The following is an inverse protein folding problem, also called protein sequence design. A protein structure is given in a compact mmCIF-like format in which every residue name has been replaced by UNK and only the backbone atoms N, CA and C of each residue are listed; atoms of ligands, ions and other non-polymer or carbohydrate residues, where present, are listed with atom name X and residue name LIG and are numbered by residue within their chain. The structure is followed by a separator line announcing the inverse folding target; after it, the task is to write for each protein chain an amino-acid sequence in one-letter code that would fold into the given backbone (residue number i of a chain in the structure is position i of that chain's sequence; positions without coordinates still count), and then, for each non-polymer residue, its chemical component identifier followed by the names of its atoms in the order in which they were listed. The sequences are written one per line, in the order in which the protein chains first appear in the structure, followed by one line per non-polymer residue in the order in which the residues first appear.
data_IF_779467951426
#
_entry.id   IF_779467951426
#
_cell.length_a   1.000
_cell.length_b   1.000
_cell.length_c   1.000
_cell.angle_alpha   90.00
_cell.angle_beta   90.00
_cell.angle_gamma   90.00
#
_symmetry.space_group_name_H-M   'P 1'
#
loop_
_entity.id
_entity.type
_entity.pdbx_description
1 polymer ?
#
# COMPACT_ATOMS: atom_id res chain seq x y z
N UNK A 1 -28.57 -1.00 -16.09
CA UNK A 1 -29.60 -1.03 -15.99
C UNK A 1 -30.40 -1.90 -14.73
N UNK A 2 -30.99 -2.73 -14.57
CA UNK A 2 -31.77 -3.10 -13.71
C UNK A 2 -31.13 -3.47 -12.62
N UNK A 3 -29.53 -3.81 -12.78
CA UNK A 3 -28.62 -3.91 -11.48
C UNK A 3 -27.96 -2.72 -10.81
N UNK A 4 -28.78 -1.52 -11.53
CA UNK A 4 -28.31 -0.65 -10.85
C UNK A 4 -30.04 -0.11 -10.12
N UNK A 5 -30.85 -0.41 -10.70
CA UNK A 5 -31.99 -0.29 -10.26
C UNK A 5 -32.42 -1.01 -8.87
N UNK A 6 -31.86 -2.39 -8.68
CA UNK A 6 -32.23 -3.29 -7.79
C UNK A 6 -31.05 -2.76 -7.07
N UNK A 7 -29.87 -1.85 -6.37
CA UNK A 7 -29.32 -1.57 -5.77
C UNK A 7 -30.26 -0.58 -4.89
N UNK A 8 -30.55 0.72 -5.87
CA UNK A 8 -31.20 2.03 -5.67
C UNK A 8 -31.90 1.05 -4.64
N UNK A 9 -32.85 0.69 -4.86
CA UNK A 9 -34.50 -0.02 -4.00
C UNK A 9 -33.84 -0.70 -2.65
N UNK A 10 -32.94 -1.05 -2.83
CA UNK A 10 -32.16 -1.46 -1.42
C UNK A 10 -31.76 -0.67 -0.68
N UNK A 11 -31.69 0.57 -1.11
CA UNK A 11 -31.15 1.73 0.28
C UNK A 11 -29.90 2.17 -0.34
N UNK A 12 -29.16 1.87 -1.27
CA UNK A 12 -27.80 2.02 -1.44
C UNK A 12 -27.38 3.46 -2.38
N UNK A 13 -27.38 4.42 -1.68
CA UNK A 13 -26.59 5.82 -1.96
C UNK A 13 -25.53 6.37 -3.16
N UNK A 14 -24.70 5.22 -3.28
CA UNK A 14 -23.64 5.13 -3.60
C UNK A 14 -23.40 3.75 -3.86
N UNK A 15 -23.06 4.03 -5.59
CA UNK A 15 -22.60 2.44 -6.48
C UNK A 15 -20.90 2.92 -7.47
N UNK A 16 -20.10 2.43 -6.22
CA UNK A 16 -18.77 2.12 -7.09
C UNK A 16 -18.65 1.01 -7.84
N UNK A 17 -18.29 1.38 -9.09
CA UNK A 17 -18.22 0.93 -10.22
C UNK A 17 -16.97 0.51 -10.77
N UNK A 18 -15.72 -0.54 -11.28
CA UNK A 18 -15.13 -0.51 -11.62
C UNK A 18 -15.09 -1.33 -12.84
N UNK A 19 -14.74 -0.72 -14.25
CA UNK A 19 -14.86 -0.92 -15.46
C UNK A 19 -13.49 -1.17 -16.17
N UNK A 20 -13.36 -1.94 -17.31
CA UNK A 20 -12.10 -1.51 -18.31
C UNK A 20 -13.02 -0.27 -18.90
N UNK A 21 -11.24 0.19 -19.57
CA UNK A 21 -11.31 1.54 -20.13
C UNK A 21 -12.02 1.94 -21.42
N UNK A 22 -12.15 0.27 -22.23
CA UNK A 22 -13.05 0.14 -23.28
C UNK A 22 -14.47 0.14 -22.63
N UNK A 23 -14.59 0.15 -21.73
CA UNK A 23 -16.33 0.71 -21.27
C UNK A 23 -16.37 2.25 -21.11
N UNK A 24 -15.58 2.91 -21.32
CA UNK A 24 -15.89 4.55 -20.80
C UNK A 24 -17.46 5.30 -21.80
N UNK A 25 -17.35 4.54 -22.83
CA UNK A 25 -18.62 5.00 -23.76
C UNK A 25 -20.05 5.21 -23.25
N UNK A 26 -20.18 3.53 -21.96
CA UNK A 26 -21.35 3.25 -20.87
C UNK A 26 -21.34 4.40 -19.92
N UNK A 27 -20.48 4.26 -19.78
CA UNK A 27 -20.67 5.81 -18.31
C UNK A 27 -21.98 6.89 -18.63
N UNK A 28 -21.95 7.75 -19.79
CA UNK A 28 -22.75 8.47 -19.60
C UNK A 28 -24.22 7.69 -19.83
N UNK A 29 -23.97 6.62 -20.86
CA UNK A 29 -25.64 5.75 -21.02
C UNK A 29 -26.15 4.96 -19.31
N UNK A 30 -25.09 4.36 -18.74
CA UNK A 30 -25.68 4.21 -17.24
C UNK A 30 -26.01 5.33 -16.69
N UNK A 31 -25.29 6.45 -16.55
CA UNK A 31 -25.94 7.71 -16.06
C UNK A 31 -27.48 8.10 -16.03
N UNK A 32 -27.61 8.52 -17.59
CA UNK A 32 -29.04 8.64 -18.12
C UNK A 32 -29.58 7.67 -17.61
N UNK A 33 -29.60 6.21 -17.94
CA UNK A 33 -30.75 5.12 -17.26
C UNK A 33 -31.27 5.79 -15.72
N UNK A 34 -30.13 5.42 -15.41
CA UNK A 34 -30.37 6.18 -13.64
C UNK A 34 -31.25 7.64 -13.52
N UNK A 35 -30.85 8.48 -14.39
CA UNK A 35 -32.08 9.32 -14.13
C UNK A 35 -33.36 9.38 -14.89
N UNK A 36 -33.06 8.04 -15.76
CA UNK A 36 -34.30 8.22 -16.71
C UNK A 36 -35.53 7.28 -15.24
N UNK A 37 -34.68 6.33 -14.38
CA UNK A 37 -35.40 5.61 -13.24
C UNK A 37 -35.81 6.53 -12.11
N UNK A 38 -35.85 7.96 -12.09
CA UNK A 38 -35.96 9.48 -11.35
C UNK A 38 -34.83 8.92 -10.08
N UNK A 39 -34.03 8.79 -10.35
CA UNK A 39 -32.72 8.78 -9.12
C UNK A 39 -31.40 9.84 -9.61
N UNK A 40 -30.77 10.33 -8.86
CA UNK A 40 -29.38 11.17 -8.92
C UNK A 40 -28.66 10.44 -9.40
N UNK A 41 -28.24 11.11 -10.77
CA UNK A 41 -27.25 9.99 -12.08
C UNK A 41 -25.96 10.06 -11.06
N UNK A 42 -25.47 10.87 -10.25
CA UNK A 42 -24.35 10.58 -9.25
C UNK A 42 -24.26 9.24 -8.65
N UNK A 43 -25.29 9.05 -8.50
CA UNK A 43 -25.21 7.47 -7.67
C UNK A 43 -24.22 6.72 -7.76
N UNK A 44 -24.31 6.19 -9.49
CA UNK A 44 -23.50 5.12 -9.87
C UNK A 44 -22.03 5.88 -10.16
N UNK A 45 -20.97 5.70 -9.17
CA UNK A 45 -19.58 6.07 -9.49
C UNK A 45 -18.82 5.13 -10.09
N UNK A 46 -18.25 5.89 -11.74
CA UNK A 46 -17.60 4.99 -12.29
C UNK A 46 -15.80 5.03 -12.24
N UNK A 47 -14.97 4.19 -12.33
CA UNK A 47 -13.66 4.12 -11.68
C UNK A 47 -13.38 3.36 -13.19
N UNK A 48 -12.47 3.80 -14.00
CA UNK A 48 -11.92 2.73 -15.67
C UNK A 48 -10.82 3.18 -15.03
N UNK A 49 -10.28 1.62 -15.00
CA UNK A 49 -9.04 0.34 -14.86
C UNK A 49 -8.41 0.54 -16.36
N UNK A 50 -7.14 0.87 -16.43
CA UNK A 50 -6.55 0.73 -18.14
C UNK A 50 -5.95 -0.45 -17.79
N UNK A 51 -5.52 -0.60 -19.37
CA UNK A 51 -5.03 -1.98 -19.78
C UNK A 51 -3.75 -2.24 -19.16
N UNK A 52 -3.22 -3.62 -18.37
CA UNK A 52 -2.03 -3.30 -18.12
C UNK A 52 -1.02 -4.20 -19.23
N UNK A 53 -0.04 -3.74 -19.21
CA UNK A 53 0.92 -4.54 -19.89
C UNK A 53 1.59 -5.34 -18.97
N UNK A 54 2.27 -6.38 -19.51
CA UNK A 54 2.39 -7.45 -19.19
C UNK A 54 3.86 -7.92 -19.69
N UNK A 55 4.74 -7.82 -18.90
CA UNK A 55 6.86 -7.58 -19.15
C UNK A 55 7.10 -9.06 -18.33
N UNK A 56 8.51 -9.47 -19.35
CA UNK A 56 8.94 -10.25 -18.77
C UNK A 56 10.78 -9.81 -18.92
N UNK A 57 11.15 -9.75 -17.55
CA UNK A 57 12.85 -9.18 -17.77
C UNK A 57 12.59 -8.07 -19.25
N UNK A 58 11.37 -7.25 -19.16
CA UNK A 58 11.70 -5.46 -19.45
C UNK A 58 10.78 -6.22 -20.99
N UNK A 59 10.49 -7.14 -21.33
CA UNK A 59 9.93 -7.33 -22.30
C UNK A 59 8.62 -7.64 -22.40
N UNK A 60 8.07 -7.40 -23.41
CA UNK A 60 6.63 -7.67 -23.47
C UNK A 60 6.12 -9.27 -23.75
N UNK A 61 5.45 -9.39 -23.03
CA UNK A 61 5.16 -11.22 -22.98
C UNK A 61 3.72 -11.31 -24.23
N UNK A 62 4.56 -11.70 -25.49
CA UNK A 62 3.59 -11.83 -26.81
C UNK A 62 2.23 -12.76 -25.80
N UNK A 63 0.89 -11.71 -26.63
CA UNK A 63 -0.59 -12.25 -26.61
C UNK A 63 -0.75 -12.38 -28.16
N UNK A 64 -1.15 -13.74 -28.40
CA UNK A 64 -1.84 -14.02 -29.93
C UNK A 64 -3.24 -14.28 -29.92
N UNK A 65 -3.79 -13.69 -30.29
CA UNK A 65 -5.37 -13.71 -30.58
C UNK A 65 -6.16 -14.42 -31.67
N UNK A 66 -4.75 -15.06 -32.46
CA UNK A 66 -4.89 -15.96 -33.14
C UNK A 66 -4.50 -17.45 -32.70
N UNK A 67 -3.62 -17.78 -32.10
CA UNK A 67 -3.74 -18.78 -31.21
C UNK A 67 -4.43 -19.40 -29.72
N UNK A 68 -4.96 -18.29 -29.01
CA UNK A 68 -5.85 -18.46 -28.55
C UNK A 68 -5.07 -17.70 -27.23
N UNK A 69 -3.58 -17.52 -26.93
CA UNK A 69 -2.63 -17.75 -25.69
C UNK A 69 -2.75 -16.46 -25.20
N UNK A 70 -3.30 -16.26 -24.20
CA UNK A 70 -3.40 -14.76 -23.19
C UNK A 70 -3.10 -15.63 -21.86
N UNK A 71 -2.20 -14.40 -21.22
CA UNK A 71 -1.44 -14.64 -19.76
C UNK A 71 -2.58 -14.65 -19.03
N UNK A 72 -2.97 -15.53 -18.27
CA UNK A 72 -3.95 -15.45 -17.18
C UNK A 72 -3.50 -14.97 -15.86
N UNK A 73 -4.09 -14.39 -15.44
CA UNK A 73 -4.59 -14.12 -14.29
C UNK A 73 -4.11 -14.13 -13.20
N UNK A 74 -4.38 -15.73 -12.94
CA UNK A 74 -3.96 -16.62 -12.06
C UNK A 74 -2.62 -17.51 -12.00
N UNK A 75 -2.41 -17.68 -13.58
CA UNK A 75 -0.70 -17.74 -13.40
C UNK A 75 0.47 -16.71 -12.83
N UNK A 76 0.20 -15.47 -13.51
CA UNK A 76 0.40 -14.24 -13.20
C UNK A 76 1.20 -14.39 -11.30
N UNK A 77 -0.37 -14.71 -10.79
CA UNK A 77 -0.13 -14.94 -9.18
C UNK A 77 0.40 -16.25 -8.54
N UNK A 78 0.38 -16.91 -9.48
CA UNK A 78 0.76 -17.81 -8.97
C UNK A 78 2.26 -18.19 -8.98
N UNK A 79 2.94 -17.11 -10.14
CA UNK A 79 3.98 -17.01 -10.16
C UNK A 79 4.63 -15.94 -9.17
N UNK A 80 4.02 -14.85 -9.38
CA UNK A 80 4.57 -13.84 -8.11
C UNK A 80 3.86 -13.57 -6.99
N UNK A 81 3.51 -14.83 -6.29
CA UNK A 81 2.83 -14.50 -5.25
C UNK A 81 1.41 -13.10 -5.40
N UNK A 82 0.25 -13.50 -4.36
CA UNK A 82 -0.62 -12.75 -4.20
C UNK A 82 -0.24 -11.35 -3.84
N UNK A 83 0.59 -11.42 -2.88
CA UNK A 83 1.12 -9.89 -2.43
C UNK A 83 1.58 -9.33 -2.95
N UNK A 84 2.49 -9.55 -4.30
CA UNK A 84 3.37 -8.90 -4.97
C UNK A 84 2.67 -8.59 -6.27
N UNK A 85 1.54 -9.41 -6.24
CA UNK A 85 0.13 -9.32 -7.09
C UNK A 85 -0.20 -7.58 -6.89
N UNK A 86 -1.05 -8.03 -5.52
CA UNK A 86 -1.81 -6.90 -5.23
C UNK A 86 -1.02 -5.67 -4.89
N UNK A 87 0.18 -5.72 -4.75
CA UNK A 87 1.13 -4.38 -4.24
C UNK A 87 1.36 -3.46 -5.62
N UNK A 88 1.88 -4.32 -6.58
CA UNK A 88 2.26 -3.82 -8.09
C UNK A 88 0.80 -3.22 -8.66
N UNK A 89 -0.05 -3.73 -8.99
CA UNK A 89 -1.50 -3.58 -9.48
C UNK A 89 -1.76 -1.94 -8.77
N UNK A 90 -1.64 -1.81 -7.82
CA UNK A 90 -2.11 -0.26 -6.49
C UNK A 90 -0.77 0.36 -7.05
N UNK A 91 0.06 -0.07 -7.63
CA UNK A 91 1.21 0.97 -7.85
C UNK A 91 1.06 2.20 -8.48
N UNK A 92 -0.03 2.43 -9.00
CA UNK A 92 -0.52 3.24 -9.87
C UNK A 92 -1.87 3.98 -9.96
N UNK A 93 -2.35 4.73 -10.28
CA UNK A 93 -3.97 5.47 -10.63
C UNK A 93 -4.32 4.62 -11.71
N UNK A 94 -5.65 4.43 -11.74
CA UNK A 94 -6.68 3.74 -12.33
C UNK A 94 -6.81 3.58 -13.53
N UNK A 95 -6.63 5.24 -13.78
CA UNK A 95 -6.20 6.01 -15.09
C UNK A 95 -4.88 6.31 -15.75
N UNK A 96 -4.47 5.29 -15.52
CA UNK A 96 -2.92 5.34 -16.06
C UNK A 96 -2.29 3.46 -16.38
N UNK A 97 -1.68 3.75 -17.30
CA UNK A 97 -0.79 2.34 -17.90
C UNK A 97 -0.07 1.91 -16.72
N UNK A 98 -0.22 0.53 -16.63
CA UNK A 98 0.96 -0.07 -15.74
C UNK A 98 1.38 -1.00 -17.14
N UNK A 99 2.95 -0.99 -16.66
CA UNK A 99 4.06 -2.24 -16.77
C UNK A 99 4.02 -2.82 -15.73
N UNK A 100 3.23 -4.57 -15.82
CA UNK A 100 3.59 -5.09 -14.54
C UNK A 100 4.69 -6.05 -14.94
N UNK A 101 6.03 -6.08 -14.86
CA UNK A 101 7.56 -6.68 -15.13
C UNK A 101 7.15 -8.32 -13.83
N UNK A 102 7.29 -9.53 -14.43
CA UNK A 102 6.56 -10.47 -13.54
C UNK A 102 8.45 -10.95 -13.37
N UNK A 103 9.20 -10.66 -13.51
CA UNK A 103 11.25 -11.06 -12.78
C UNK A 103 11.15 -9.92 -11.92
N UNK A 104 10.82 -8.42 -12.47
CA UNK A 104 10.22 -7.40 -10.82
C UNK A 104 9.90 -8.38 -9.16
N UNK A 105 8.67 -8.63 -10.05
CA UNK A 105 7.45 -9.02 -9.07
C UNK A 105 7.64 -10.27 -8.27
N UNK A 106 8.60 -11.06 -8.55
CA UNK A 106 9.18 -12.12 -7.90
C UNK A 106 10.61 -11.88 -7.14
N UNK A 107 11.26 -11.31 -7.48
CA UNK A 107 12.70 -10.76 -6.79
C UNK A 107 12.37 -10.51 -5.18
N UNK A 108 12.82 -11.22 -4.28
CA UNK A 108 13.56 -10.68 -3.35
C UNK A 108 14.46 -10.07 -2.69
N UNK A 109 14.62 -8.80 -3.35
CA UNK A 109 15.46 -7.63 -3.45
C UNK A 109 14.45 -5.79 -3.15
N UNK A 110 15.59 -5.03 -2.56
CA UNK A 110 14.87 -4.27 -2.57
C UNK A 110 14.08 -2.81 -3.63
N UNK A 111 14.98 -3.92 -4.83
CA UNK A 111 13.72 -3.51 -5.94
C UNK A 111 12.55 -3.61 -6.15
N UNK A 112 11.87 -4.98 -5.20
CA UNK A 112 10.72 -4.91 -5.54
C UNK A 112 9.84 -4.18 -4.35
N UNK A 113 8.66 -3.46 -4.71
CA UNK A 113 7.96 -2.62 -3.98
C UNK A 113 7.63 -2.92 -2.65
N UNK A 114 7.12 -4.04 -2.32
CA UNK A 114 6.24 -4.87 -1.72
C UNK A 114 7.21 -5.54 -0.77
N UNK A 115 8.12 -6.10 -1.34
CA UNK A 115 9.83 -6.71 -0.39
C UNK A 115 10.32 -5.22 0.49
N UNK A 116 10.44 -4.71 0.05
CA UNK A 116 11.02 -3.16 0.62
C UNK A 116 10.08 -2.85 1.58
N UNK A 117 8.58 -2.83 1.31
CA UNK A 117 7.99 -2.18 2.60
C UNK A 117 7.39 -3.13 3.57
N UNK A 118 7.45 -4.71 3.16
CA UNK A 118 7.34 -5.58 4.34
C UNK A 118 8.57 -5.72 4.46
N UNK A 119 9.64 -5.63 4.24
CA UNK A 119 10.62 -5.52 4.89
C UNK A 119 11.22 -4.67 6.54
N UNK A 120 11.11 -3.57 6.35
CA UNK A 120 10.83 -2.46 7.03
C UNK A 120 10.05 -3.13 8.53
N UNK A 121 8.47 -3.21 8.13
CA UNK A 121 7.83 -3.92 8.92
C UNK A 121 8.49 -5.57 9.91
N UNK A 122 9.35 -6.40 9.18
CA UNK A 122 9.83 -7.40 9.80
C UNK A 122 11.30 -6.90 10.43
N UNK A 123 11.73 -5.46 10.13
CA UNK A 123 12.68 -4.87 10.59
C UNK A 123 12.31 -4.91 11.79
N UNK A 124 11.14 -3.69 12.16
CA UNK A 124 10.54 -2.85 13.12
C UNK A 124 9.68 -4.08 14.29
N UNK A 125 9.90 -5.42 13.80
CA UNK A 125 9.13 -6.59 14.47
C UNK A 125 10.82 -6.91 15.07
N UNK A 126 11.43 -7.02 14.37
CA UNK A 126 13.02 -7.78 14.98
C UNK A 126 13.45 -6.87 16.16
N UNK A 127 13.12 -5.76 15.88
CA UNK A 127 13.64 -4.40 16.74
C UNK A 127 13.17 -4.54 18.17
N UNK A 128 11.85 -5.07 18.01
CA UNK A 128 11.18 -4.92 19.60
C UNK A 128 11.62 -6.48 20.10
N UNK A 129 11.74 -7.32 19.38
CA UNK A 129 12.30 -8.28 20.12
C UNK A 129 13.86 -8.05 20.52
N UNK A 130 14.85 -7.47 19.87
CA UNK A 130 15.81 -6.68 20.63
C UNK A 130 16.08 -6.47 21.66
N UNK A 131 14.63 -5.15 21.40
CA UNK A 131 14.61 -4.71 23.03
C UNK A 131 14.30 -4.94 24.27
N UNK A 132 13.00 -6.29 24.06
CA UNK A 132 13.00 -7.51 25.26
C UNK A 132 14.28 -8.01 25.68
N UNK A 133 15.09 -8.49 24.41
CA UNK A 133 16.20 -8.99 25.18
C UNK A 133 17.41 -8.14 26.10
N UNK A 134 17.29 -6.36 25.53
CA UNK A 134 17.91 -5.77 25.88
C UNK A 134 17.46 -5.40 27.51
N UNK A 135 16.59 -5.78 27.70
CA UNK A 135 16.04 -5.36 28.85
C UNK A 135 14.93 -4.07 29.35
N UNK A 136 14.65 -3.82 27.62
CA UNK A 136 13.51 -2.69 27.14
C UNK A 136 12.79 -3.32 26.80
N UNK A 137 11.66 -4.05 27.25
CA UNK A 137 10.29 -4.40 26.50
C UNK A 137 9.32 -3.19 26.61
N UNK A 138 8.44 -3.42 25.97
CA UNK A 138 7.79 -2.79 25.81
C UNK A 138 6.36 -2.64 26.70
N UNK A 139 4.93 -2.26 26.58
CA UNK A 139 4.75 -0.64 25.60
C UNK A 139 5.27 0.54 25.79
N UNK A 140 5.46 1.10 25.15
CA UNK A 140 6.31 2.32 25.58
C UNK A 140 5.92 3.61 25.68
N UNK A 141 4.40 3.54 26.12
CA UNK A 141 3.47 4.73 25.53
C UNK A 141 3.46 6.22 27.06
N UNK A 142 4.63 5.79 27.50
CA UNK A 142 4.67 6.43 29.01
C UNK A 142 6.76 6.92 28.67
N UNK A 143 6.90 6.85 27.00
CA UNK A 143 7.99 7.28 26.82
C UNK A 143 8.28 8.99 26.56
N UNK A 144 9.01 8.92 27.17
CA UNK A 144 9.31 10.70 26.77
C UNK A 144 9.92 11.15 25.16
N UNK A 145 8.55 11.62 24.06
CA UNK A 145 8.92 11.25 22.77
C UNK A 145 9.48 13.45 22.70
N UNK A 146 10.25 13.77 23.69
CA UNK A 146 10.66 15.27 23.45
C UNK A 146 12.16 14.86 23.48
N UNK A 147 12.66 13.72 23.56
CA UNK A 147 13.93 13.16 23.43
C UNK A 147 14.15 13.13 21.96
N UNK A 148 13.26 13.03 20.88
CA UNK A 148 13.56 13.02 19.82
C UNK A 148 13.61 13.91 18.83
N UNK A 149 15.06 14.06 18.63
CA UNK A 149 15.20 15.71 18.21
C UNK A 149 16.15 15.29 17.05
N UNK A 150 16.18 14.20 16.42
CA UNK A 150 17.21 13.86 15.19
C UNK A 150 16.18 14.71 14.21
N UNK A 151 16.68 15.17 12.94
CA UNK A 151 16.03 15.47 11.67
C UNK A 151 15.28 14.43 10.39
N UNK A 152 15.95 13.27 11.22
CA UNK A 152 14.89 11.61 10.48
C UNK A 152 14.49 11.25 11.31
N UNK A 153 14.37 11.51 12.43
CA UNK A 153 13.66 11.24 13.54
C UNK A 153 11.87 11.81 13.33
N UNK A 154 12.04 12.93 13.50
CA UNK A 154 11.38 14.52 13.16
C UNK A 154 10.28 13.95 11.64
N UNK A 155 11.87 13.56 10.41
CA UNK A 155 10.87 13.03 9.55
C UNK A 155 10.09 11.93 9.66
N UNK A 156 10.18 10.92 10.20
CA UNK A 156 9.14 9.61 10.59
C UNK A 156 8.07 10.36 11.32
N UNK A 157 8.82 11.12 12.38
CA UNK A 157 7.20 11.24 12.89
C UNK A 157 6.20 11.83 11.78
N UNK A 158 6.17 12.77 11.11
CA UNK A 158 5.88 13.66 10.39
C UNK A 158 5.14 12.72 9.43
N UNK A 159 5.24 11.88 8.90
CA UNK A 159 4.77 10.87 8.26
C UNK A 159 3.70 10.10 9.19
N UNK A 160 4.16 9.76 9.85
CA UNK A 160 3.06 9.05 10.91
C UNK A 160 1.45 9.89 11.19
N UNK A 161 1.68 11.02 11.49
CA UNK A 161 1.53 12.01 11.99
C UNK A 161 0.13 12.26 10.56
N UNK A 162 0.64 12.38 9.70
CA UNK A 162 -0.22 12.56 8.68
C UNK A 162 -1.32 11.31 8.09
N UNK A 163 -0.76 9.55 8.47
CA UNK A 163 -1.44 8.64 7.98
C UNK A 163 -2.69 8.61 8.24
N UNK A 164 -3.52 9.31 8.84
CA UNK A 164 -4.99 8.86 9.10
C UNK A 164 -5.65 9.95 8.22
N UNK A 165 -5.11 11.15 7.70
CA UNK A 165 -5.36 11.79 6.75
C UNK A 165 -5.35 11.34 5.34
N UNK A 166 -4.34 11.03 5.08
CA UNK A 166 -3.73 10.11 4.16
C UNK A 166 -5.11 9.27 3.46
N UNK A 167 -4.88 8.31 4.67
CA UNK A 167 -5.45 7.04 4.00
C UNK A 167 -7.31 8.08 3.95
N UNK A 168 -7.73 8.85 5.00
CA UNK A 168 -9.05 9.49 4.69
C UNK A 168 -9.10 10.22 3.18
N UNK A 169 -8.30 10.93 2.41
CA UNK A 169 -8.27 11.22 1.66
C UNK A 169 -7.91 10.15 0.25
N UNK A 170 -7.26 8.86 0.43
CA UNK A 170 -7.16 7.97 -0.76
C UNK A 170 -8.71 7.27 -0.81
N UNK A 171 -9.42 6.86 0.55
CA UNK A 171 -10.77 6.44 0.34
C UNK A 171 -11.53 7.54 0.02
N UNK A 172 -11.72 8.96 -0.48
CA UNK A 172 -12.55 9.95 -0.86
C UNK A 172 -12.62 9.78 -2.10
N UNK A 173 -11.29 9.85 -2.66
CA UNK A 173 -10.63 9.78 -3.88
C UNK A 173 -10.62 8.56 -4.63
N UNK A 174 -10.86 7.71 -4.51
CA UNK A 174 -10.98 5.98 -4.49
C UNK A 174 -9.75 5.75 -5.40
N UNK A 175 -8.49 6.55 -4.64
CA UNK A 175 -7.15 6.31 -4.97
C UNK A 175 -6.03 5.29 -3.79
N UNK A 176 -5.97 4.17 -4.29
CA UNK A 176 -5.44 3.19 -3.51
C UNK A 176 -4.02 3.19 -3.60
N UNK A 177 -3.35 3.89 -4.34
CA UNK A 177 -1.97 4.18 -5.28
C UNK A 177 -1.13 4.61 -4.05
N UNK A 178 -1.82 6.08 -3.75
CA UNK A 178 -1.68 6.84 -2.72
C UNK A 178 -1.17 6.24 -1.17
N UNK A 179 -1.73 5.21 -0.79
CA UNK A 179 -1.66 3.83 0.37
C UNK A 179 -0.04 3.28 -0.08
N UNK A 180 0.27 2.70 -1.18
CA UNK A 180 1.48 1.92 -1.98
C UNK A 180 2.48 2.80 -1.56
N UNK A 181 2.53 4.61 -2.41
CA UNK A 181 3.07 5.29 -2.27
C UNK A 181 3.44 5.92 -0.75
N UNK A 182 3.19 6.15 -0.09
CA UNK A 182 2.85 6.76 1.59
C UNK A 182 3.73 5.46 2.05
N UNK A 183 3.42 4.09 1.88
CA UNK A 183 4.12 2.83 2.57
C UNK A 183 5.51 2.74 2.06
N UNK A 184 5.96 2.96 0.71
CA UNK A 184 7.00 2.98 0.55
C UNK A 184 8.33 4.14 0.75
N UNK A 185 7.39 5.62 0.73
CA UNK A 185 8.26 6.90 1.46
C UNK A 185 8.48 6.76 3.32
N UNK A 186 7.57 6.52 3.80
CA UNK A 186 8.04 5.62 5.60
C UNK A 186 8.73 4.41 5.67
N UNK A 187 9.28 3.60 4.41
CA UNK A 187 9.82 2.37 5.01
C UNK A 187 11.49 2.99 4.37
N UNK A 188 11.11 3.31 3.16
CA UNK A 188 12.50 4.49 2.97
C UNK A 188 12.94 5.23 4.04
N UNK A 189 12.11 6.43 4.56
CA UNK A 189 12.72 6.95 5.95
C UNK A 189 13.31 6.26 7.14
N UNK A 190 12.48 4.98 7.36
CA UNK A 190 12.60 4.38 8.05
C UNK A 190 13.96 3.44 8.09
N UNK A 191 14.31 2.67 6.99
CA UNK A 191 15.18 2.51 6.09
C UNK A 191 16.55 3.39 6.58
N UNK A 192 16.34 4.31 5.94
CA UNK A 192 17.28 6.00 5.94
C UNK A 192 18.15 5.59 7.24
N UNK A 193 16.92 5.98 8.24
CA UNK A 193 17.42 6.29 9.65
C UNK A 193 18.71 5.00 10.06
N UNK A 194 17.80 3.57 10.22
CA UNK A 194 18.46 2.75 9.98
C UNK A 194 19.66 2.48 10.15
N UNK A 195 19.91 2.82 8.67
CA UNK A 195 21.15 2.58 7.94
C UNK A 195 22.40 3.80 8.53
N UNK A 196 21.80 5.02 8.21
CA UNK A 196 22.85 5.80 8.88
C UNK A 196 23.08 6.15 10.37
N UNK A 197 22.28 5.51 11.09
CA UNK A 197 23.02 5.39 13.00
C UNK A 197 23.02 4.21 13.74
N UNK A 198 23.32 2.96 12.30
CA UNK A 198 23.77 1.44 12.99
C UNK A 198 24.76 1.67 13.82
N UNK A 199 25.54 2.11 13.69
CA UNK A 199 27.29 1.75 14.23
C UNK A 199 27.62 3.41 15.08
N UNK A 200 26.56 3.90 15.95
CA UNK A 200 26.44 4.90 16.39
C UNK A 200 25.88 5.05 17.80
N UNK A 201 25.82 6.09 18.71
CA UNK A 201 25.03 6.11 19.77
C UNK A 201 23.50 6.72 19.54
N UNK A 202 23.48 7.13 18.09
CA UNK A 202 22.10 7.56 18.02
C UNK A 202 21.27 6.68 17.27
N UNK A 203 21.72 5.20 17.44
CA UNK A 203 21.00 4.11 17.12
C UNK A 203 19.51 3.61 18.13
N UNK A 204 18.82 3.12 17.68
CA UNK A 204 17.05 2.55 18.23
C UNK A 204 17.72 1.77 19.89
N UNK A 205 18.53 1.11 20.00
CA UNK A 205 18.74 0.70 21.28
C UNK A 205 19.89 1.53 21.32
N UNK A 206 20.80 2.15 22.55
CA UNK A 206 22.17 3.10 22.79
C UNK A 206 22.28 2.55 23.96
N UNK A 207 23.39 3.11 24.52
CA UNK A 207 23.67 3.23 26.23
C UNK A 207 22.47 3.75 27.27
N UNK A 208 21.87 4.76 26.20
CA UNK A 208 21.07 5.46 26.92
C UNK A 208 19.53 4.84 27.23
N UNK A 209 19.05 4.60 27.95
CA UNK A 209 17.58 4.12 28.08
C UNK A 209 16.54 4.44 27.37
N UNK A 210 16.71 5.98 27.98
CA UNK A 210 15.35 6.84 28.08
C UNK A 210 15.32 7.21 26.71
N UNK A 211 16.06 7.37 25.98
CA UNK A 211 16.08 7.63 24.56
C UNK A 211 16.03 6.39 23.65
N UNK A 212 16.52 5.66 24.11
CA UNK A 212 16.21 4.01 23.48
C UNK A 212 14.46 4.17 24.14
N UNK A 213 14.07 4.46 24.72
CA UNK A 213 12.24 4.19 24.99
C UNK A 213 11.63 4.99 23.97
N UNK A 214 12.16 6.40 23.47
CA UNK A 214 11.50 7.26 22.66
C UNK A 214 11.82 6.63 21.43
N UNK A 215 12.72 6.30 21.07
CA UNK A 215 12.88 5.72 19.89
C UNK A 215 12.38 4.39 19.74
N UNK A 216 12.16 3.42 20.47
CA UNK A 216 11.37 2.06 20.19
C UNK A 216 9.70 2.38 20.36
N UNK A 217 9.38 3.87 20.87
CA UNK A 217 7.95 4.07 20.57
C UNK A 217 7.76 4.71 19.29
N UNK A 218 8.70 5.14 18.60
CA UNK A 218 8.90 5.46 17.26
C UNK A 218 8.81 4.67 16.45
N UNK A 219 9.23 3.52 16.50
CA UNK A 219 9.34 2.39 15.68
C UNK A 219 8.14 1.17 15.98
N UNK A 220 7.44 1.65 17.32
CA UNK A 220 6.27 0.73 17.31
C UNK A 220 5.27 1.15 16.50
N UNK A 221 5.27 2.78 16.37
CA UNK A 221 4.44 3.48 15.33
C UNK A 221 4.64 2.82 13.95
N UNK A 222 5.55 2.67 13.99
CA UNK A 222 5.90 2.47 12.50
C UNK A 222 5.71 1.33 11.81
N UNK A 223 5.87 0.32 13.01
CA UNK A 223 5.14 -1.14 12.64
C UNK A 223 3.51 -1.23 12.67
N UNK A 224 2.85 -0.65 13.29
CA UNK A 224 1.59 -0.24 13.32
C UNK A 224 1.14 -0.06 12.07
N UNK A 225 1.47 1.59 11.56
CA UNK A 225 0.97 2.22 10.76
C UNK A 225 1.58 0.97 9.25
N UNK A 226 2.71 0.65 8.89
CA UNK A 226 2.94 -0.44 8.31
C UNK A 226 2.22 -1.25 8.41
N UNK A 227 1.95 -2.43 8.95
CA UNK A 227 0.36 -3.36 9.32
C UNK A 227 -0.42 -2.56 8.60
N UNK A 228 -1.08 -1.89 9.17
CA UNK A 228 -2.51 -0.95 8.74
C UNK A 228 -2.63 -0.82 7.20
N UNK A 229 -1.47 -0.02 6.73
CA UNK A 229 -1.40 0.17 5.25
C UNK A 229 -1.69 -1.23 4.24
N UNK A 230 -1.05 -2.20 4.91
CA UNK A 230 -0.18 -3.60 4.12
C UNK A 230 -1.69 -4.21 4.23
N UNK A 231 -2.34 -4.45 5.55
CA UNK A 231 -3.81 -5.03 5.28
C UNK A 231 -4.98 -4.17 4.37
N UNK A 232 -5.13 -2.84 4.50
CA UNK A 232 -5.73 -2.09 3.55
C UNK A 232 -5.27 -2.56 2.49
N UNK A 233 -4.76 -3.01 1.78
CA UNK A 233 -4.29 -3.11 0.15
C UNK A 233 -3.82 -4.51 0.30
N UNK A 234 -4.55 -5.32 1.44
CA UNK A 234 -5.14 -6.95 1.48
C UNK A 234 -3.50 -7.63 1.12
N UNK A 235 -2.45 -7.20 1.55
CA UNK A 235 -0.83 -7.44 1.44
C UNK A 235 -0.78 -8.14 2.85
N UNK A 236 0.10 -8.94 3.07
CA UNK A 236 0.78 -9.23 4.43
C UNK A 236 1.20 -8.49 5.11
N UNK A 237 1.71 -8.44 6.09
CA UNK A 237 2.75 -8.05 6.99
C UNK A 237 3.48 -8.83 7.90
N UNK A 238 4.77 -9.35 7.16
CA UNK A 238 5.51 -10.24 7.79
C UNK A 238 6.25 -10.25 9.18
N UNK A 239 6.26 -10.57 9.99
CA UNK A 239 6.82 -10.48 11.02
C UNK A 239 8.31 -10.87 10.93
N UNK A 240 8.90 -11.47 10.13
CA UNK A 240 10.04 -12.33 9.97
C UNK A 240 10.17 -12.58 8.11
N UNK A 241 11.92 -11.54 7.47
CA UNK A 241 11.63 -11.81 6.20
C UNK A 241 13.21 -12.41 6.02
#
# INVERSE_FOLDING_TARGET
IAYHANKIRRGFHRLINIWGADHGGYVPRVKAAVRALGHDPEIPQVILLQMVKVLRGGAPVPMSKRTGEFVELREVVNEVGKDAARFLFLTRRSEAQLDFDIEVAKRQSMDNPVFYVQYAHARACSMARKAAEAGLPGPYADADLALLTLPEELGIMKYLAVYPEMVRNSAQAHEPHRVTTYLQELAAAFHGYFTKYKDSEERVISGDRDLSRARLAMVAAVRQVIANGLTLLGVSAPERM
#
